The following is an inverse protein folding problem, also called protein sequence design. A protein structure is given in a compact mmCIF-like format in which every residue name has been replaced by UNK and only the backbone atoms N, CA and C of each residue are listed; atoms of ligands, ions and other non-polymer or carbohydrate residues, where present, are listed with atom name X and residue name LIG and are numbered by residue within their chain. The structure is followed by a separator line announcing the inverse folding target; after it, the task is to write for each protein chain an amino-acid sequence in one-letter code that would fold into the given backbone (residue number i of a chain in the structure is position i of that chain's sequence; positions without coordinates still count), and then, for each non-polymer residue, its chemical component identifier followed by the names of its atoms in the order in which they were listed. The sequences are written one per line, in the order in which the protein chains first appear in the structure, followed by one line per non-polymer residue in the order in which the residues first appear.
data_IF_764370254358
#
_entry.id   IF_764370254358
#
_cell.length_a   1.000
_cell.length_b   1.000
_cell.length_c   1.000
_cell.angle_alpha   90.00
_cell.angle_beta   90.00
_cell.angle_gamma   90.00
#
_symmetry.space_group_name_H-M   'P 1'
#
loop_
_entity.id
_entity.type
_entity.pdbx_description
1 polymer ?
#
# COMPACT_ATOMS: atom_id res chain seq x y z
N UNK A 1 17.59 -60.92 11.82
CA UNK A 1 17.00 -59.43 11.27
C UNK A 1 16.01 -59.87 10.57
N UNK A 2 14.81 -59.66 11.06
CA UNK A 2 13.81 -59.56 10.52
C UNK A 2 13.44 -58.01 9.71
N UNK A 3 12.88 -58.26 8.92
CA UNK A 3 12.68 -56.64 7.64
C UNK A 3 11.16 -56.65 7.87
N UNK A 4 10.73 -55.33 8.50
CA UNK A 4 8.94 -55.03 8.17
C UNK A 4 8.96 -54.79 7.25
N UNK A 5 7.88 -55.15 6.43
CA UNK A 5 7.09 -54.62 4.76
C UNK A 5 6.73 -53.59 5.08
N UNK A 6 7.35 -52.99 4.48
CA UNK A 6 6.33 -51.21 4.78
C UNK A 6 5.94 -50.82 3.41
N UNK A 7 4.58 -50.88 3.46
CA UNK A 7 3.93 -50.46 2.35
C UNK A 7 3.75 -49.01 1.85
N UNK A 8 4.51 -48.95 0.23
CA UNK A 8 4.59 -47.76 0.09
C UNK A 8 3.52 -46.60 -0.30
N UNK A 9 3.21 -45.41 -0.14
CA UNK A 9 1.92 -44.34 0.26
C UNK A 9 0.73 -44.57 -1.34
N UNK A 10 1.59 -45.24 -2.57
CA UNK A 10 1.01 -45.84 -3.80
C UNK A 10 -0.32 -46.44 -4.26
N UNK A 11 -0.16 -47.66 -3.12
CA UNK A 11 -0.94 -48.26 -3.14
C UNK A 11 -2.51 -47.85 -2.97
N UNK A 12 -2.70 -47.10 -1.84
CA UNK A 12 -3.89 -46.25 -1.16
C UNK A 12 -4.67 -45.32 -1.83
N UNK A 13 -4.42 -45.15 -3.30
CA UNK A 13 -5.28 -44.40 -4.73
C UNK A 13 -5.82 -45.33 -5.49
N UNK A 14 -7.59 -45.66 -5.13
CA UNK A 14 -8.65 -46.57 -6.06
C UNK A 14 -8.90 -45.30 -6.71
N UNK A 15 -9.07 -44.73 -8.13
CA UNK A 15 -9.70 -44.05 -8.51
C UNK A 15 -11.74 -44.94 -8.00
N UNK A 16 -12.16 -43.80 -7.82
CA UNK A 16 -13.68 -44.05 -8.13
C UNK A 16 -13.97 -44.56 -9.43
N UNK A 17 -15.21 -45.01 -10.17
CA UNK A 17 -15.54 -44.78 -11.38
C UNK A 17 -15.95 -44.13 -11.22
N UNK A 18 -16.09 -43.36 -12.48
CA UNK A 18 -17.00 -42.25 -12.84
C UNK A 18 -18.31 -42.32 -13.75
N UNK A 19 -19.70 -42.66 -12.90
CA UNK A 19 -20.75 -42.55 -13.29
C UNK A 19 -21.22 -41.55 -14.22
N UNK A 20 -21.20 -42.34 -15.71
CA UNK A 20 -21.90 -40.93 -16.67
C UNK A 20 -23.41 -41.54 -16.72
N UNK A 21 -23.73 -39.86 -16.43
CA UNK A 21 -25.10 -40.12 -16.41
C UNK A 21 -25.58 -39.07 -17.62
N UNK A 22 -26.23 -39.98 -18.18
CA UNK A 22 -26.85 -39.72 -19.78
C UNK A 22 -27.32 -38.56 -19.79
N UNK A 23 -27.62 -37.60 -20.92
CA UNK A 23 -28.23 -36.19 -20.83
C UNK A 23 -29.77 -36.16 -20.78
N UNK A 24 -30.35 -35.60 -19.83
CA UNK A 24 -31.95 -35.78 -19.97
C UNK A 24 -32.06 -34.47 -20.88
N UNK A 25 -32.99 -34.87 -21.64
CA UNK A 25 -33.39 -33.78 -22.71
C UNK A 25 -34.05 -32.69 -22.41
N UNK A 26 -33.32 -31.69 -22.14
CA UNK A 26 -34.39 -30.25 -22.00
C UNK A 26 -34.86 -29.90 -23.14
N UNK A 27 -36.16 -29.70 -23.05
CA UNK A 27 -37.14 -29.25 -23.40
C UNK A 27 -36.84 -27.71 -24.28
N UNK A 28 -36.87 -27.54 -25.01
CA UNK A 28 -36.69 -26.38 -25.82
C UNK A 28 -37.74 -25.46 -26.12
N UNK A 29 -38.16 -25.06 -25.15
CA UNK A 29 -38.78 -23.48 -25.27
C UNK A 29 -38.48 -22.64 -25.92
N UNK A 30 -39.20 -22.05 -26.74
CA UNK A 30 -38.92 -21.36 -27.26
C UNK A 30 -38.25 -19.65 -27.19
N UNK A 31 -37.71 -19.45 -26.30
CA UNK A 31 -37.36 -17.77 -25.94
C UNK A 31 -37.31 -16.87 -27.91
N UNK A 32 -38.56 -16.22 -27.92
CA UNK A 32 -38.64 -15.35 -28.47
C UNK A 32 -37.21 -14.47 -28.42
N UNK A 33 -36.87 -13.73 -29.60
CA UNK A 33 -35.51 -13.05 -28.88
C UNK A 33 -35.97 -11.30 -29.26
N UNK A 34 -36.09 -10.62 -28.31
CA UNK A 34 -36.76 -9.19 -28.52
C UNK A 34 -35.12 -8.34 -28.33
N UNK A 35 -34.10 -8.53 -28.97
CA UNK A 35 -32.96 -7.70 -29.52
C UNK A 35 -33.27 -6.39 -29.50
N UNK A 36 -33.50 -5.46 -28.39
CA UNK A 36 -33.41 -3.99 -28.36
C UNK A 36 -31.52 -4.12 -28.15
N UNK A 37 -30.90 -3.66 -29.86
CA UNK A 37 -30.25 -3.24 -29.86
C UNK A 37 -29.80 -1.97 -29.20
N UNK A 38 -29.31 -2.35 -27.54
CA UNK A 38 -28.70 -1.00 -26.50
C UNK A 38 -27.54 -1.22 -27.08
N UNK A 39 -27.03 -0.31 -28.13
CA UNK A 39 -25.73 -0.03 -28.46
C UNK A 39 -25.00 1.10 -27.19
N UNK A 40 -24.49 0.28 -26.78
CA UNK A 40 -23.68 1.15 -25.24
C UNK A 40 -22.56 1.63 -26.50
N UNK A 41 -22.77 3.19 -26.37
CA UNK A 41 -21.74 3.76 -26.93
C UNK A 41 -20.21 3.41 -25.96
N UNK A 42 -19.42 3.25 -26.72
CA UNK A 42 -18.38 3.01 -26.24
C UNK A 42 -17.86 4.41 -25.25
N UNK A 43 -17.73 4.26 -24.03
CA UNK A 43 -17.33 4.81 -22.92
C UNK A 43 -16.46 5.99 -23.28
N UNK A 44 -16.59 6.68 -23.98
CA UNK A 44 -15.69 7.98 -24.72
C UNK A 44 -14.70 8.39 -23.47
N UNK A 45 -13.74 7.90 -23.57
CA UNK A 45 -12.18 9.02 -22.83
C UNK A 45 -12.88 10.06 -22.10
N UNK A 46 -13.21 10.40 -21.21
CA UNK A 46 -12.94 11.73 -21.03
C UNK A 46 -12.15 12.65 -20.71
N UNK A 47 -11.92 13.03 -21.86
CA UNK A 47 -10.84 13.98 -22.17
C UNK A 47 -11.18 15.07 -20.95
N UNK A 48 -10.89 14.80 -19.88
CA UNK A 48 -10.78 16.41 -19.29
C UNK A 48 -10.06 17.59 -19.54
N UNK A 49 -10.64 18.57 -19.17
CA UNK A 49 -9.35 19.77 -19.97
C UNK A 49 -8.39 20.08 -19.70
N UNK A 50 -7.69 20.51 -20.24
CA UNK A 50 -6.31 20.59 -20.13
C UNK A 50 -6.06 21.35 -19.11
N UNK A 51 -4.97 20.65 -18.35
CA UNK A 51 -5.22 21.33 -17.09
C UNK A 51 -4.43 22.68 -16.95
N UNK A 52 -4.84 23.70 -16.24
CA UNK A 52 -4.65 25.05 -16.66
C UNK A 52 -2.79 24.88 -15.55
N UNK A 53 -2.21 25.47 -15.91
CA UNK A 53 -0.66 25.63 -15.13
C UNK A 53 -0.75 25.97 -13.93
N UNK A 54 -2.00 26.53 -13.51
CA UNK A 54 -1.89 26.94 -11.84
C UNK A 54 -1.42 25.74 -10.56
N UNK A 55 -1.29 24.24 -11.32
CA UNK A 55 -1.17 23.60 -10.10
C UNK A 55 0.43 22.89 -10.02
N UNK A 56 1.15 24.30 -10.63
CA UNK A 56 2.38 23.60 -9.93
C UNK A 56 2.53 24.08 -8.57
N UNK A 57 1.93 25.22 -7.90
CA UNK A 57 2.20 25.36 -6.53
C UNK A 57 1.35 23.95 -5.72
N UNK A 58 0.22 23.61 -6.03
CA UNK A 58 -0.53 22.66 -5.20
C UNK A 58 0.63 20.98 -4.58
N UNK A 59 0.24 20.98 -3.88
CA UNK A 59 0.81 19.78 -2.68
C UNK A 59 0.42 18.69 -3.64
N UNK A 60 1.13 17.80 -3.81
CA UNK A 60 0.63 16.35 -4.62
C UNK A 60 0.78 15.55 -3.59
N UNK A 61 -0.62 15.60 -3.37
CA UNK A 61 -1.13 14.65 -2.37
C UNK A 61 -1.38 12.82 -2.53
N UNK A 62 -1.65 12.60 -3.90
CA UNK A 62 -1.68 11.51 -4.39
C UNK A 62 -1.18 11.07 -6.20
N UNK A 63 -0.92 10.86 -6.69
CA UNK A 63 -0.83 9.80 -7.74
C UNK A 63 -1.37 8.62 -8.30
N UNK A 64 -2.10 8.43 -9.78
CA UNK A 64 -2.62 7.30 -9.72
C UNK A 64 -1.77 6.67 -11.62
N UNK A 65 -1.60 5.78 -11.61
CA UNK A 65 -1.19 5.28 -13.34
C UNK A 65 -1.32 4.32 -13.44
N UNK A 66 -1.46 3.57 -14.72
CA UNK A 66 -1.31 2.30 -14.99
C UNK A 66 0.01 1.54 -15.00
N UNK A 67 -0.12 -0.03 -14.95
CA UNK A 67 0.81 -0.39 -14.63
C UNK A 67 0.39 -1.84 -15.27
N UNK A 68 1.38 -2.50 -15.50
CA UNK A 68 1.01 -3.87 -16.50
C UNK A 68 1.95 -4.57 -15.10
N UNK A 69 1.18 -6.09 -14.70
CA UNK A 69 1.52 -6.79 -14.16
C UNK A 69 2.99 -7.67 -14.33
N UNK A 70 4.15 -7.70 -14.06
CA UNK A 70 4.90 -8.39 -14.59
C UNK A 70 4.68 -10.21 -15.11
N UNK A 71 5.12 -10.40 -15.85
CA UNK A 71 4.68 -12.30 -16.15
C UNK A 71 4.95 -13.07 -14.82
N UNK A 72 5.86 -12.50 -13.53
CA UNK A 72 5.76 -13.21 -12.39
C UNK A 72 4.57 -12.40 -11.37
N UNK A 73 4.06 -12.07 -11.80
CA UNK A 73 2.61 -11.12 -10.85
C UNK A 73 3.12 -10.37 -10.01
N UNK A 74 4.55 -9.39 -10.74
CA UNK A 74 5.14 -8.40 -9.51
C UNK A 74 4.30 -7.00 -10.10
N UNK A 75 4.37 -6.35 -9.52
CA UNK A 75 4.65 -4.75 -9.91
C UNK A 75 6.02 -4.03 -8.29
N UNK A 76 6.78 -3.13 -9.77
CA UNK A 76 7.77 -2.85 -9.05
C UNK A 76 7.66 -1.31 -8.99
N UNK A 77 7.36 -0.88 -8.04
CA UNK A 77 7.56 1.02 -7.47
C UNK A 77 8.81 1.33 -7.48
N UNK A 78 9.01 2.69 -7.71
CA UNK A 78 9.91 3.67 -6.52
C UNK A 78 10.44 3.17 -5.27
N UNK A 79 11.75 3.81 -5.12
CA UNK A 79 12.44 2.95 -3.39
C UNK A 79 12.23 1.79 -3.34
N UNK A 80 12.09 0.84 -4.19
CA UNK A 80 12.45 -0.71 -4.47
C UNK A 80 11.03 -1.35 -3.85
N UNK A 81 10.06 -0.28 -3.86
CA UNK A 81 9.09 -1.30 -3.31
C UNK A 81 8.35 -2.21 -4.28
N UNK A 82 7.50 -3.19 -3.95
CA UNK A 82 7.38 -4.47 -4.53
C UNK A 82 5.91 -5.00 -4.11
N UNK A 83 4.86 -5.38 -5.11
CA UNK A 83 4.07 -5.82 -4.66
C UNK A 83 4.28 -7.11 -5.49
N UNK A 84 4.01 -8.47 -4.76
CA UNK A 84 3.60 -9.63 -5.23
C UNK A 84 1.80 -10.08 -5.57
N UNK A 85 1.37 -10.90 -6.51
CA UNK A 85 0.00 -11.11 -6.87
C UNK A 85 0.36 -12.80 -7.19
N UNK A 86 -0.94 -13.02 -6.88
CA UNK A 86 -1.14 -14.65 -7.39
C UNK A 86 -0.74 -14.69 -9.39
N UNK A 87 -0.06 -15.66 -9.64
CA UNK A 87 0.31 -15.94 -11.10
C UNK A 87 -0.85 -15.86 -12.10
N UNK A 88 -2.31 -15.52 -11.62
CA UNK A 88 -3.81 -15.26 -12.44
C UNK A 88 -4.21 -14.11 -12.86
N UNK A 89 -3.20 -13.48 -12.11
CA UNK A 89 -3.06 -11.78 -12.35
C UNK A 89 -1.66 -11.03 -13.10
N UNK A 90 -1.10 -12.51 -13.45
CA UNK A 90 0.28 -11.96 -14.42
C UNK A 90 0.19 -11.22 -15.57
N UNK A 91 0.35 -10.57 -15.94
CA UNK A 91 -0.01 -9.50 -17.60
C UNK A 91 -0.84 -8.91 -17.72
N UNK A 92 -1.49 -9.11 -16.36
CA UNK A 92 -3.23 -8.05 -16.54
C UNK A 92 -2.97 -6.26 -15.62
N UNK A 93 -3.47 -5.52 -16.78
CA UNK A 93 -3.17 -4.16 -16.78
C UNK A 93 -3.93 -3.78 -14.92
N UNK A 94 -3.29 -2.94 -14.15
CA UNK A 94 -3.94 -2.77 -12.92
C UNK A 94 -3.74 -0.56 -12.89
N UNK A 95 -4.73 -0.20 -12.16
CA UNK A 95 -4.88 1.29 -11.67
C UNK A 95 -3.69 0.88 -10.65
N UNK A 96 -2.43 1.84 -10.35
CA UNK A 96 -1.73 1.88 -8.95
C UNK A 96 -2.57 3.71 -8.53
N UNK A 97 -2.93 3.70 -7.29
CA UNK A 97 -3.05 4.92 -6.71
C UNK A 97 -2.19 4.78 -5.51
N UNK A 98 -1.24 5.84 -5.42
CA UNK A 98 -0.24 5.91 -4.77
C UNK A 98 -0.13 6.87 -4.18
N UNK A 99 -0.12 7.46 -2.70
CA UNK A 99 0.12 8.82 -2.09
C UNK A 99 1.78 8.42 -1.04
N UNK A 100 1.85 9.64 -0.34
CA UNK A 100 2.79 9.39 1.11
C UNK A 100 2.53 8.37 1.89
N UNK A 101 1.42 7.89 2.11
CA UNK A 101 0.81 7.13 3.03
C UNK A 101 0.47 5.96 2.29
N UNK A 102 -0.19 5.81 1.60
CA UNK A 102 -1.05 4.44 0.70
C UNK A 102 -0.78 4.06 -0.07
N UNK A 103 -0.71 2.88 -0.80
CA UNK A 103 -0.67 2.52 -2.13
C UNK A 103 -2.02 1.52 -2.45
N UNK A 104 -2.60 1.85 -3.23
CA UNK A 104 -3.96 1.16 -3.69
C UNK A 104 -3.78 0.62 -4.97
N UNK A 105 -3.50 -0.78 -5.12
CA UNK A 105 -3.86 -1.52 -6.15
C UNK A 105 -5.39 -1.33 -6.80
N UNK A 106 -5.65 -1.27 -7.60
CA UNK A 106 -7.43 -1.34 -7.81
C UNK A 106 -7.25 -1.88 -9.85
N UNK A 107 -8.20 -3.23 -9.80
CA UNK A 107 -8.34 -3.92 -10.94
C UNK A 107 -9.97 -3.88 -10.81
N UNK A 108 -10.00 -3.48 -11.95
CA UNK A 108 -11.67 -3.40 -12.66
C UNK A 108 -12.32 -2.65 -11.65
N UNK A 109 -11.76 -1.65 -11.17
CA UNK A 109 -12.57 -0.58 -10.31
C UNK A 109 -12.14 -1.40 -8.77
N UNK A 110 -12.19 -2.63 -8.97
CA UNK A 110 -11.97 -2.87 -6.95
C UNK A 110 -10.30 -2.66 -6.67
N UNK A 111 -10.49 -2.05 -5.17
CA UNK A 111 -9.14 -2.73 -4.53
C UNK A 111 -8.85 -4.19 -3.92
N UNK A 112 -7.64 -4.53 -5.33
CA UNK A 112 -7.07 -5.87 -4.88
C UNK A 112 -6.39 -5.98 -3.68
N UNK A 113 -5.48 -4.81 -3.58
CA UNK A 113 -4.37 -4.90 -2.42
C UNK A 113 -4.00 -3.37 -2.52
N UNK A 114 -3.88 -3.16 -0.73
CA UNK A 114 -3.94 -1.54 -0.05
C UNK A 114 -2.23 -2.47 0.26
N UNK A 115 -0.77 -1.29 0.99
CA UNK A 115 0.07 -1.26 1.29
C UNK A 115 0.19 0.18 2.08
N UNK A 116 1.10 0.51 2.93
CA UNK A 116 1.90 1.54 3.41
C UNK A 116 2.71 1.84 2.41
N UNK A 117 2.51 3.20 1.94
CA UNK A 117 4.00 3.26 0.92
C UNK A 117 4.86 4.35 1.15
N UNK A 118 5.73 3.58 0.98
CA UNK A 118 7.21 4.49 0.73
C UNK A 118 7.63 5.18 0.13
N UNK A 119 6.87 6.15 -1.22
CA UNK A 119 6.91 7.18 -1.72
C UNK A 119 6.91 8.34 -1.09
N UNK A 120 8.26 9.13 -1.37
CA UNK A 120 8.44 10.60 -1.20
C UNK A 120 7.69 11.33 -2.28
N UNK A 121 7.46 13.05 -1.34
CA UNK A 121 6.68 13.57 -2.39
C UNK A 121 7.83 13.96 -3.82
N UNK A 122 8.92 13.47 -3.62
CA UNK A 122 10.09 13.86 -5.14
C UNK A 122 9.51 12.55 -5.73
N UNK A 123 9.47 11.20 -5.27
CA UNK A 123 9.08 10.28 -6.33
C UNK A 123 7.49 10.69 -6.73
N UNK A 124 6.82 10.80 -5.98
CA UNK A 124 5.45 11.01 -6.60
C UNK A 124 5.10 12.58 -7.36
N UNK A 125 6.76 13.45 -7.64
CA UNK A 125 6.75 14.37 -8.76
C UNK A 125 7.23 13.71 -9.70
N UNK A 126 8.04 12.68 -9.61
CA UNK A 126 8.83 12.13 -10.63
C UNK A 126 7.80 10.96 -11.65
N UNK A 127 6.63 10.48 -10.79
CA UNK A 127 5.56 10.07 -11.64
C UNK A 127 4.54 10.68 -12.29
N UNK A 128 4.71 11.61 -11.83
CA UNK A 128 3.52 13.01 -12.58
C UNK A 128 4.83 13.28 -14.10
N UNK A 129 5.82 13.30 -13.92
CA UNK A 129 6.95 13.49 -14.66
C UNK A 129 6.87 12.61 -15.98
N UNK A 130 6.80 11.07 -15.24
CA UNK A 130 6.79 10.12 -16.39
C UNK A 130 5.40 9.31 -16.89
N UNK A 131 4.50 10.22 -16.17
CA UNK A 131 2.75 10.60 -16.93
C UNK A 131 2.30 9.89 -16.05
N UNK A 132 2.18 9.56 -14.77
CA UNK A 132 1.32 9.70 -13.75
C UNK A 132 0.22 10.93 -13.93
N UNK A 133 -1.14 10.46 -13.22
CA UNK A 133 -2.22 11.68 -13.05
C UNK A 133 -2.44 12.03 -11.80
N UNK A 134 -2.63 13.24 -11.65
CA UNK A 134 -3.10 13.51 -9.77
C UNK A 134 -4.35 12.40 -9.89
N UNK A 135 -4.15 12.29 -8.48
CA UNK A 135 -5.03 10.95 -7.97
C UNK A 135 -6.55 11.83 -7.70
N UNK A 136 -7.32 10.76 -7.90
CA UNK A 136 -9.31 11.18 -7.15
C UNK A 136 -8.76 10.77 -5.76
N UNK A 137 -9.55 10.94 -5.15
CA UNK A 137 -10.46 10.59 -3.57
C UNK A 137 -9.53 9.22 -3.30
N UNK A 138 -9.02 8.89 -2.00
CA UNK A 138 -8.48 7.58 -2.03
C UNK A 138 -10.09 6.73 -2.20
N UNK A 139 -9.02 5.46 -2.94
CA UNK A 139 -10.36 4.67 -3.66
C UNK A 139 -10.73 3.63 -1.93
N UNK A 140 -11.90 4.15 -1.99
CA UNK A 140 -12.47 3.27 -1.12
C UNK A 140 -12.84 1.71 -1.44
N UNK A 141 -13.31 0.75 -0.85
CA UNK A 141 -13.06 -0.42 -1.10
C UNK A 141 -14.59 -0.38 -1.31
N UNK A 142 -14.64 -1.16 -3.33
CA UNK A 142 -16.18 -1.72 -3.78
C UNK A 142 -16.62 -2.39 -2.71
N UNK A 143 -18.26 -1.94 -2.30
CA UNK A 143 -19.44 -2.94 -1.67
C UNK A 143 -19.10 -4.30 -1.90
N UNK A 144 -18.41 -5.34 -1.18
CA UNK A 144 -19.48 -6.70 -1.37
C UNK A 144 -20.43 -6.63 -0.38
N UNK A 145 -21.56 -6.35 -1.13
CA UNK A 145 -22.28 -6.88 0.12
C UNK A 145 -22.35 -8.32 0.39
N UNK A 146 -22.34 -8.60 1.43
CA UNK A 146 -23.27 -9.03 2.53
C UNK A 146 -23.21 -9.04 4.48
N UNK A 147 -24.35 -8.03 4.72
CA UNK A 147 -24.97 -7.90 5.37
C UNK A 147 -24.12 -7.71 6.81
N UNK A 148 -23.53 -6.11 6.64
CA UNK A 148 -23.66 -5.55 8.13
C UNK A 148 -22.91 -4.46 8.22
N UNK A 149 -23.30 -3.10 8.44
CA UNK A 149 -23.01 -1.52 8.22
C UNK A 149 -22.98 -1.68 9.97
N UNK A 150 -21.55 -2.13 10.16
CA UNK A 150 -20.66 -1.70 11.11
C UNK A 150 -19.71 -0.78 10.15
N UNK A 151 -20.55 0.54 9.56
CA UNK A 151 -19.56 1.48 8.92
C UNK A 151 -17.73 1.55 9.17
N UNK A 152 -17.42 2.07 7.78
CA UNK A 152 -15.92 1.89 8.04
C UNK A 152 -15.18 3.44 9.23
N UNK A 153 -16.04 3.18 10.40
CA UNK A 153 -15.70 3.96 11.08
C UNK A 153 -14.17 4.18 11.57
N UNK A 154 -13.69 4.91 11.76
CA UNK A 154 -12.65 5.13 11.57
C UNK A 154 -12.24 5.34 13.36
N UNK A 155 -11.35 4.62 14.26
CA UNK A 155 -11.57 4.51 15.23
C UNK A 155 -10.08 4.78 15.70
N UNK A 156 -9.84 6.06 16.69
CA UNK A 156 -8.65 6.26 17.51
C UNK A 156 -8.60 5.87 18.73
N UNK A 157 -7.52 5.39 19.52
CA UNK A 157 -6.55 4.97 20.58
C UNK A 157 -5.24 5.82 20.65
N UNK A 158 -5.68 5.99 22.09
CA UNK A 158 -4.28 6.45 22.74
C UNK A 158 -3.66 5.58 23.31
N UNK A 159 -1.72 5.15 23.04
CA UNK A 159 -1.31 5.14 23.72
C UNK A 159 0.14 5.64 23.93
N UNK A 160 0.84 4.56 24.83
CA UNK A 160 2.04 5.42 25.42
C UNK A 160 3.01 4.55 25.30
N UNK A 161 4.50 5.18 24.22
CA UNK A 161 4.70 4.05 23.80
C UNK A 161 5.87 3.57 25.17
N UNK A 162 6.25 2.06 25.03
CA UNK A 162 6.93 1.57 25.91
C UNK A 162 8.64 2.05 25.94
N UNK A 163 9.25 1.96 27.00
CA UNK A 163 10.76 1.78 26.85
C UNK A 163 11.32 1.27 25.56
N UNK A 164 10.93 -0.36 25.47
CA UNK A 164 11.35 -0.85 24.76
C UNK A 164 10.92 -0.01 22.91
N UNK A 165 10.24 0.91 22.51
CA UNK A 165 9.93 1.50 21.64
C UNK A 165 8.07 1.02 21.08
N UNK A 166 7.54 0.25 22.02
CA UNK A 166 6.14 -0.67 21.44
C UNK A 166 5.05 -0.16 22.32
N UNK A 167 4.35 -0.51 21.52
CA UNK A 167 2.78 -0.08 21.90
C UNK A 167 2.25 -1.54 21.94
N UNK A 168 0.97 -1.83 23.09
CA UNK A 168 0.20 -2.71 22.66
C UNK A 168 -0.80 -2.04 22.19
N UNK A 169 -1.69 -3.39 21.60
CA UNK A 169 -2.70 -3.08 21.02
C UNK A 169 -3.77 -4.31 20.96
N UNK A 170 -4.85 -4.45 21.99
CA UNK A 170 -5.64 -6.22 21.93
C UNK A 170 -4.43 -7.19 21.69
N UNK A 171 -3.72 -7.38 22.87
CA UNK A 171 -2.78 -8.57 22.69
C UNK A 171 -1.41 -8.55 21.32
N UNK A 172 -1.69 -7.35 20.58
CA UNK A 172 -0.33 -7.28 19.52
C UNK A 172 0.68 -6.20 20.54
N UNK A 173 1.90 -6.79 20.02
CA UNK A 173 2.72 -6.02 20.06
C UNK A 173 3.75 -5.52 18.94
N UNK A 174 3.37 -3.68 18.86
CA UNK A 174 3.58 -2.82 17.41
C UNK A 174 4.73 -2.24 17.74
N UNK A 175 5.80 -2.49 16.88
CA UNK A 175 7.02 -1.83 16.81
C UNK A 175 6.74 -0.28 16.36
N UNK A 176 7.09 0.59 17.06
CA UNK A 176 7.64 1.98 16.39
C UNK A 176 9.32 2.50 16.38
N UNK A 177 9.26 3.79 15.75
CA UNK A 177 10.54 4.39 16.27
C UNK A 177 11.15 4.68 17.93
N UNK A 178 12.58 4.45 18.15
CA UNK A 178 12.57 4.55 19.29
C UNK A 178 12.52 6.10 19.68
N UNK A 179 12.62 7.20 19.01
CA UNK A 179 12.14 8.63 19.11
C UNK A 179 11.29 9.23 19.71
N UNK A 180 10.22 7.90 19.89
CA UNK A 180 8.67 8.05 20.58
C UNK A 180 8.53 7.48 21.72
N UNK A 181 9.89 6.81 22.43
CA UNK A 181 9.57 5.99 23.68
C UNK A 181 9.32 7.09 24.69
N UNK A 182 8.34 6.95 25.66
CA UNK A 182 8.09 7.61 26.45
C UNK A 182 6.83 8.39 25.89
N UNK A 183 6.35 8.77 24.79
CA UNK A 183 5.68 9.48 24.16
C UNK A 183 4.33 9.02 23.87
N UNK A 184 3.22 9.67 24.53
CA UNK A 184 1.92 9.74 23.75
C UNK A 184 1.22 9.61 22.86
N UNK A 185 1.20 8.37 21.84
CA UNK A 185 0.81 8.58 20.24
C UNK A 185 -0.79 8.20 20.14
N UNK A 186 -1.53 8.97 18.96
CA UNK A 186 -2.79 8.40 18.77
C UNK A 186 -2.45 7.22 17.41
N UNK A 187 -3.23 6.13 17.79
CA UNK A 187 -2.93 5.08 16.85
C UNK A 187 -4.48 5.15 16.07
N UNK A 188 -4.33 5.68 14.80
CA UNK A 188 -5.28 6.00 13.89
C UNK A 188 -5.90 4.95 13.30
N UNK A 189 -7.15 3.62 13.00
CA UNK A 189 -7.52 2.79 12.03
C UNK A 189 -8.02 3.08 11.33
N UNK A 190 -7.87 2.85 10.22
CA UNK A 190 -8.59 3.51 8.96
C UNK A 190 -8.45 2.23 7.85
N UNK A 191 -9.34 1.13 7.42
CA UNK A 191 -9.62 0.13 6.39
C UNK A 191 -9.03 -0.57 7.10
N UNK A 192 -7.74 -0.98 6.23
CA UNK A 192 -6.52 -2.07 6.73
C UNK A 192 -4.99 -1.83 7.06
N UNK A 193 -5.10 -0.37 7.38
CA UNK A 193 -3.95 0.06 7.63
C UNK A 193 -3.93 0.63 9.20
N UNK A 194 -3.17 1.09 9.75
CA UNK A 194 -3.31 2.01 11.58
C UNK A 194 -1.97 2.88 10.94
N UNK A 195 -2.60 4.09 11.27
CA UNK A 195 -1.80 5.34 11.34
C UNK A 195 -1.50 6.06 12.96
N UNK A 196 -0.08 6.17 13.30
CA UNK A 196 0.76 6.68 14.14
C UNK A 196 1.05 8.38 14.02
N UNK A 197 0.32 9.06 15.10
CA UNK A 197 -0.14 10.08 15.16
C UNK A 197 1.03 10.25 16.27
N UNK A 198 1.65 11.26 16.25
CA UNK A 198 2.62 12.06 17.23
C UNK A 198 2.70 13.80 17.23
N UNK A 199 2.29 14.30 18.00
CA UNK A 199 2.72 15.98 18.23
C UNK A 199 1.99 16.40 16.35
N UNK A 200 0.61 16.08 16.58
CA UNK A 200 -0.56 16.04 15.33
C UNK A 200 0.98 16.02 14.25
N UNK A 201 1.29 15.25 13.76
CA UNK A 201 2.12 14.62 12.65
C UNK A 201 1.97 13.06 12.46
N UNK A 202 1.33 12.53 11.24
CA UNK A 202 1.72 11.31 10.75
C UNK A 202 3.09 10.69 10.95
N UNK A 203 3.18 10.08 11.48
CA UNK A 203 5.03 9.76 12.05
C UNK A 203 5.36 7.88 11.36
N UNK A 204 3.81 7.29 11.06
CA UNK A 204 4.23 6.04 10.99
C UNK A 204 2.81 5.20 10.40
N UNK A 205 2.69 4.72 9.06
CA UNK A 205 2.05 4.28 8.50
C UNK A 205 2.25 2.48 8.60
N UNK A 206 1.12 1.88 9.59
CA UNK A 206 1.05 -0.26 9.25
C UNK A 206 -0.01 -0.63 9.07
N UNK A 207 0.52 -1.84 8.35
CA UNK A 207 -0.83 -2.73 8.66
C UNK A 207 -1.15 -2.63 9.75
N UNK A 208 -3.06 -2.58 9.75
CA UNK A 208 -3.72 -2.84 11.02
C UNK A 208 -3.25 -4.52 11.59
N UNK A 209 -2.78 -4.47 12.72
CA UNK A 209 -3.10 -5.84 13.83
C UNK A 209 -4.55 -6.56 13.14
N UNK A 210 -5.19 -5.53 13.95
CA UNK A 210 -6.08 -5.75 14.67
C UNK A 210 -7.57 -5.44 13.53
N UNK A 211 -8.36 -6.48 12.96
CA UNK A 211 -9.68 -6.79 12.62
C UNK A 211 -11.13 -5.55 12.79
N UNK A 212 -11.18 -5.00 11.59
CA UNK A 212 -12.46 -3.91 12.11
C UNK A 212 -13.04 -3.86 13.04
N UNK A 213 -13.59 -5.34 12.89
CA UNK A 213 -15.10 -5.59 14.24
C UNK A 213 -14.62 -5.32 15.59
N UNK A 214 -13.15 -5.56 15.82
CA UNK A 214 -12.45 -5.19 17.22
C UNK A 214 -12.00 -4.27 17.78
N UNK A 215 -11.81 -3.53 16.65
CA UNK A 215 -11.07 -1.99 17.18
C UNK A 215 -11.97 -0.90 18.03
N UNK A 216 -13.56 -1.28 17.73
CA UNK A 216 -14.16 -0.47 19.40
C UNK A 216 -14.31 -0.51 20.40
N UNK A 217 -13.67 -2.34 20.69
CA UNK A 217 -13.27 -3.17 21.99
C UNK A 217 -12.44 -2.44 22.50
N UNK A 218 -11.36 -1.73 21.37
CA UNK A 218 -9.68 -1.60 22.45
C UNK A 218 -10.10 -0.20 23.32
N UNK A 219 -9.43 -1.21 24.50
CA UNK A 219 -9.25 0.22 25.66
C UNK A 219 -9.12 1.84 25.18
N UNK A 220 -10.20 2.50 25.54
CA UNK A 220 -9.97 3.83 25.03
C UNK A 220 -9.71 4.18 23.68
N UNK A 221 -10.47 3.29 22.51
CA UNK A 221 -11.42 3.64 21.69
C UNK A 221 -12.23 4.85 21.44
N UNK A 222 -11.82 5.32 20.45
CA UNK A 222 -12.81 6.38 20.05
C UNK A 222 -13.55 7.08 18.74
N UNK A 223 -14.48 6.92 18.30
CA UNK A 223 -14.69 7.37 16.68
C UNK A 223 -14.08 8.51 16.77
N UNK A 224 -13.27 8.92 15.30
CA UNK A 224 -13.34 10.03 14.68
C UNK A 224 -13.60 10.09 13.11
N UNK A 225 -13.72 11.48 12.86
CA UNK A 225 -14.10 12.16 11.63
C UNK A 225 -12.77 12.92 11.25
N UNK A 226 -11.87 13.35 12.08
CA UNK A 226 -11.09 14.38 11.52
C UNK A 226 -10.18 13.49 10.74
N UNK A 227 -9.49 14.92 9.84
CA UNK A 227 -8.74 14.05 8.49
C UNK A 227 -7.33 13.69 9.49
N UNK A 228 -7.01 12.90 8.62
CA UNK A 228 -5.30 12.23 8.83
C UNK A 228 -4.56 13.39 8.61
N UNK A 229 -3.60 14.04 9.71
CA UNK A 229 -2.90 15.09 9.66
C UNK A 229 -1.56 14.77 8.75
N UNK A 230 -1.22 15.85 8.13
CA UNK A 230 -0.06 15.67 7.06
C UNK A 230 1.43 14.58 7.75
N UNK A 231 2.47 14.17 6.88
CA UNK A 231 3.47 13.19 6.85
C UNK A 231 4.41 13.73 7.68
N UNK A 232 4.80 13.39 8.75
CA UNK A 232 6.11 14.15 9.53
C UNK A 232 7.30 14.26 8.35
N UNK A 233 7.85 15.84 8.31
CA UNK A 233 8.97 15.92 7.21
C UNK A 233 10.17 14.07 7.64
N UNK A 234 10.91 14.05 6.72
CA UNK A 234 11.52 12.97 6.72
C UNK A 234 12.88 13.59 7.67
N UNK A 235 13.77 12.33 8.64
CA UNK A 235 14.66 12.87 9.71
C UNK A 235 15.52 13.67 8.71
N UNK A 236 16.47 14.75 8.55
CA UNK A 236 17.67 15.45 7.96
C UNK A 236 18.65 15.97 8.87
N UNK A 237 19.72 15.08 8.24
CA UNK A 237 21.15 14.76 8.36
C UNK A 237 21.75 15.71 7.55
N UNK A 238 22.29 17.52 7.90
CA UNK A 238 23.48 18.09 6.95
C UNK A 238 24.96 17.28 6.89
N UNK A 239 25.86 17.01 6.11
CA UNK A 239 26.91 16.59 6.04
C UNK A 239 27.54 17.23 5.18
N UNK A 240 29.05 17.86 5.87
CA UNK A 240 29.79 17.76 4.61
C UNK A 240 30.77 16.56 4.08
N UNK A 241 30.91 16.45 2.50
CA UNK A 241 31.44 15.35 2.12
C UNK A 241 32.73 15.44 2.33
N UNK A 242 33.68 14.34 2.89
CA UNK A 242 35.11 14.47 2.93
C UNK A 242 35.72 13.82 1.80
N UNK A 243 37.05 14.31 1.55
CA UNK A 243 37.87 14.41 0.65
C UNK A 243 38.17 13.01 -0.47
N UNK A 244 37.61 12.03 0.48
CA UNK A 244 37.57 10.45 0.17
C UNK A 244 35.69 10.64 -1.03
N UNK A 245 35.27 11.42 -0.49
CA UNK A 245 33.95 11.14 -1.46
C UNK A 245 32.70 10.70 -0.30
N UNK A 246 32.74 10.41 0.88
CA UNK A 246 31.79 9.99 1.92
C UNK A 246 31.41 10.86 2.90
N UNK A 247 30.27 10.20 3.20
CA UNK A 247 29.69 10.61 4.68
C UNK A 247 29.22 10.12 5.67
N UNK A 248 29.01 10.02 6.74
CA UNK A 248 28.64 9.12 8.03
C UNK A 248 27.29 9.76 8.59
N UNK A 249 26.13 8.98 8.58
CA UNK A 249 25.12 9.77 9.08
C UNK A 249 24.22 8.25 9.96
N UNK A 250 23.94 8.12 10.62
CA UNK A 250 23.47 7.20 12.00
C UNK A 250 24.37 5.83 11.74
N UNK A 251 25.67 6.37 12.44
CA UNK A 251 26.60 5.05 12.15
C UNK A 251 27.08 4.40 10.81
N UNK A 252 26.08 5.10 9.61
CA UNK A 252 26.63 4.56 8.50
C UNK A 252 27.19 5.37 7.51
N UNK A 253 27.99 4.37 6.84
CA UNK A 253 28.82 5.30 5.38
C UNK A 253 28.43 5.10 4.19
N UNK A 254 28.32 6.66 3.70
CA UNK A 254 27.34 6.43 2.53
C UNK A 254 28.58 7.53 1.87
N UNK A 255 28.94 6.66 0.34
CA UNK A 255 29.50 6.85 -0.51
C UNK A 255 28.90 7.87 -1.49
N UNK A 256 29.18 9.48 -1.86
CA UNK A 256 28.44 9.95 -2.49
C UNK A 256 29.02 10.53 -3.51
N UNK A 257 30.63 10.26 -3.81
CA UNK A 257 31.62 10.68 -4.99
C UNK A 257 32.43 11.83 -4.28
N UNK A 258 33.59 11.74 -4.97
CA UNK A 258 34.59 12.26 -4.73
C UNK A 258 34.50 13.54 -5.14
N UNK A 259 33.97 14.02 -6.55
CA UNK A 259 33.24 15.29 -7.53
C UNK A 259 32.19 16.01 -5.91
N UNK A 260 31.41 15.48 -5.24
CA UNK A 260 31.20 16.48 -3.97
C UNK A 260 31.90 17.13 -3.10
N UNK A 261 32.89 16.09 -3.02
CA UNK A 261 34.04 16.72 -1.80
C UNK A 261 34.10 18.19 -1.53
N UNK A 262 33.94 18.68 -0.12
CA UNK A 262 33.71 19.52 0.34
C UNK A 262 32.74 20.12 0.59
N UNK A 263 31.45 19.87 -0.10
CA UNK A 263 29.79 20.14 -0.57
C UNK A 263 29.34 20.27 0.75
N UNK A 264 28.88 20.50 1.34
CA UNK A 264 27.25 19.98 2.25
C UNK A 264 25.93 19.24 1.36
N UNK A 265 25.99 18.32 2.18
CA UNK A 265 24.50 17.54 1.34
C UNK A 265 23.80 17.46 2.45
N UNK A 266 22.32 17.77 2.06
CA UNK A 266 21.18 17.49 2.77
C UNK A 266 20.64 15.69 2.55
N UNK A 267 20.79 15.16 3.74
CA UNK A 267 20.45 13.68 3.56
C UNK A 267 19.61 13.40 3.98
N UNK A 268 18.38 13.10 3.93
CA UNK A 268 16.87 12.68 4.53
C UNK A 268 17.14 11.22 4.77
N UNK A 269 16.77 11.35 6.28
CA UNK A 269 16.62 9.89 6.58
C UNK A 269 15.50 9.43 7.15
N UNK A 270 14.88 8.20 5.98
CA UNK A 270 13.43 7.67 5.94
C UNK A 270 14.20 6.60 6.46
N UNK A 271 12.59 5.26 7.11
CA UNK A 271 12.86 4.08 8.00
C UNK A 271 14.20 3.44 6.96
N UNK A 272 13.72 2.71 5.68
CA UNK A 272 14.81 2.49 4.88
C UNK A 272 15.60 2.73 4.13
N UNK A 273 15.95 4.23 3.71
CA UNK A 273 16.44 4.52 2.53
C UNK A 273 17.21 5.53 3.01
N UNK A 274 18.52 6.22 2.51
CA UNK A 274 19.07 7.15 3.09
C UNK A 274 18.81 7.98 1.32
N UNK A 275 18.07 9.18 1.64
CA UNK A 275 18.00 9.95 -0.04
C UNK A 275 19.05 11.51 0.36
N UNK A 276 19.65 11.20 -0.60
CA UNK A 276 21.02 12.10 -0.65
C UNK A 276 20.76 13.15 -1.97
N UNK A 277 20.39 14.97 -1.20
CA UNK A 277 20.10 16.15 -1.99
C UNK A 277 21.32 16.99 -1.93
N UNK A 278 21.84 16.72 -3.32
CA UNK A 278 22.87 17.81 -3.45
C UNK A 278 22.25 19.15 -4.14
N UNK A 279 22.32 20.60 -3.30
CA UNK A 279 22.06 21.66 -3.77
C UNK A 279 23.03 22.23 -5.11
N UNK A 280 22.29 21.61 -6.62
CA UNK A 280 22.81 21.91 -7.81
C UNK A 280 22.59 20.62 -8.49
N UNK A 281 21.65 20.80 -9.48
CA UNK A 281 20.79 20.01 -10.37
C UNK A 281 19.79 18.87 -9.89
#
# INVERSE_FOLDING_TARGET
HQSLGMATPATVFRPAPIDVIPPLPVATEPLVPNTVDVIVPPRTRQHLAPVTEHALGATVHAVEWEAVLTPRARLLLPADQQFKFTAALARREVTVWASDRSIHIVLDGAVIRTRPSRLSEHDLRDLLRRGARIAGPEPARGAVTVDMLTTSAVIEVARTVSRDGCIGLGGHKVLLESTLVGQRVTVRFEGTLMHIVANRRLVKTLPAPIPADQRAALRGARPSAEPLPPPAPPHQAMRRVAANGTVTVAGQRLRIGRSYQGQTVAIAIEDTVFRVVIDGN
#
